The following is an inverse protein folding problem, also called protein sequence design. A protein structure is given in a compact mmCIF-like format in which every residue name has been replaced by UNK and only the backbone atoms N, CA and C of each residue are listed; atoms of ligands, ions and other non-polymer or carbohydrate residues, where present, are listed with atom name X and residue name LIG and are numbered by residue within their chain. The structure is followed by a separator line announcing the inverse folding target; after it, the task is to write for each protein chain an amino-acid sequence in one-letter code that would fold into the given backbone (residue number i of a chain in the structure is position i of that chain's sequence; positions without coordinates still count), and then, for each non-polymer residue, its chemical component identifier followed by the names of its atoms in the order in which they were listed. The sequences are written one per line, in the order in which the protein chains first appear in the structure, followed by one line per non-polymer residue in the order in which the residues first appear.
data_IF_810975892656
#
_entry.id   IF_810975892656
#
_cell.length_a   1.000
_cell.length_b   1.000
_cell.length_c   1.000
_cell.angle_alpha   90.00
_cell.angle_beta   90.00
_cell.angle_gamma   90.00
#
_symmetry.space_group_name_H-M   'P 1'
#
loop_
_entity.id
_entity.type
_entity.pdbx_description
1 polymer ?
#
# COMPACT_ATOMS: atom_id res chain seq x y z
N UNK A 1 55.11 24.62 -24.81
CA UNK A 1 55.60 25.61 -24.80
C UNK A 1 56.85 26.15 -23.42
N UNK A 2 57.18 25.33 -22.85
CA UNK A 2 57.92 24.15 -22.22
C UNK A 2 59.01 24.84 -21.91
N UNK A 3 59.79 24.09 -21.00
CA UNK A 3 61.01 24.29 -20.35
C UNK A 3 61.16 24.80 -18.57
N UNK A 4 61.22 22.92 -17.96
CA UNK A 4 62.02 23.15 -16.65
C UNK A 4 63.23 22.97 -16.56
N UNK A 5 63.79 23.15 -14.89
CA UNK A 5 65.21 22.54 -14.77
C UNK A 5 66.22 22.92 -15.52
N UNK A 6 67.73 23.43 -13.59
CA UNK A 6 68.13 22.60 -13.07
C UNK A 6 69.21 23.34 -12.34
N UNK A 7 69.31 22.74 -11.00
CA UNK A 7 70.35 22.69 -10.31
C UNK A 7 70.81 23.82 -9.36
N UNK A 8 71.70 23.44 -8.32
CA UNK A 8 72.51 22.11 -7.51
C UNK A 8 73.07 23.03 -6.68
N UNK A 9 73.39 22.18 -5.09
CA UNK A 9 74.06 22.30 -4.06
C UNK A 9 73.99 22.75 -3.28
N UNK A 10 74.50 22.22 -1.91
CA UNK A 10 75.20 22.61 -0.79
C UNK A 10 74.71 22.50 0.87
N UNK A 11 75.33 21.62 1.00
CA UNK A 11 75.33 20.00 2.68
C UNK A 11 76.18 20.16 3.41
N UNK A 12 75.89 20.30 4.39
CA UNK A 12 76.78 20.21 5.93
C UNK A 12 76.28 21.31 7.16
N UNK A 13 75.87 20.51 8.08
CA UNK A 13 76.42 18.83 8.81
C UNK A 13 75.34 19.17 10.89
N UNK A 14 75.16 18.35 11.12
CA UNK A 14 75.40 17.22 12.05
C UNK A 14 76.04 18.28 13.26
N UNK A 15 75.83 17.64 14.52
CA UNK A 15 75.56 16.79 15.28
C UNK A 15 74.91 16.93 16.60
N UNK A 16 73.96 16.00 17.00
CA UNK A 16 73.98 16.29 18.75
C UNK A 16 72.91 15.14 19.51
N UNK A 17 73.57 14.09 19.57
CA UNK A 17 72.55 12.82 20.46
C UNK A 17 72.31 12.40 21.92
N UNK A 18 71.31 11.82 21.80
CA UNK A 18 70.57 10.83 23.14
C UNK A 18 70.51 11.20 24.28
N UNK A 19 69.16 10.96 24.05
CA UNK A 19 68.89 9.61 25.29
C UNK A 19 67.92 8.80 25.58
N UNK A 20 67.19 7.33 25.27
CA UNK A 20 66.43 6.78 25.04
C UNK A 20 66.52 6.05 26.71
N UNK A 21 65.18 6.03 27.33
CA UNK A 21 65.01 4.60 27.54
C UNK A 21 63.39 5.10 28.21
N UNK A 22 62.19 4.50 27.71
CA UNK A 22 60.88 4.17 27.90
C UNK A 22 59.99 3.57 27.30
N UNK A 23 59.93 2.05 27.37
CA UNK A 23 58.64 1.13 27.04
C UNK A 23 57.70 1.60 27.85
N UNK A 24 56.41 1.63 27.11
CA UNK A 24 55.60 1.52 27.59
C UNK A 24 53.86 0.85 26.62
N UNK A 25 53.16 0.78 27.10
CA UNK A 25 53.16 -0.79 26.21
C UNK A 25 51.88 -0.48 25.09
N UNK A 26 51.42 -1.45 24.35
CA UNK A 26 50.97 -1.60 23.17
C UNK A 26 49.61 -1.64 23.41
N UNK A 27 48.82 -0.89 22.62
CA UNK A 27 47.28 -0.57 23.10
C UNK A 27 46.57 -2.26 22.67
N UNK A 28 46.48 -2.85 23.45
CA UNK A 28 45.45 -3.66 23.33
C UNK A 28 44.04 -4.26 22.24
N UNK A 29 44.51 -4.94 21.45
CA UNK A 29 43.65 -5.13 20.25
C UNK A 29 41.96 -5.23 21.05
N UNK A 30 41.31 -3.71 20.75
CA UNK A 30 40.29 -3.49 21.34
C UNK A 30 39.51 -4.12 20.11
N UNK A 31 38.62 -5.24 19.95
CA UNK A 31 38.21 -5.86 18.88
C UNK A 31 37.29 -4.71 18.74
N UNK A 32 37.03 -4.00 17.42
CA UNK A 32 36.91 -3.10 16.71
C UNK A 32 34.97 -3.70 16.76
N UNK A 33 34.38 -3.63 17.72
CA UNK A 33 32.69 -4.29 17.48
C UNK A 33 32.25 -3.51 16.18
N UNK A 34 31.97 -4.27 15.74
CA UNK A 34 31.70 -4.49 14.21
C UNK A 34 31.35 -3.22 13.50
N UNK A 35 31.64 -2.61 12.14
CA UNK A 35 31.76 -1.79 11.57
C UNK A 35 29.71 -1.92 11.25
N UNK A 36 29.75 -0.56 11.70
CA UNK A 36 27.87 -0.72 11.18
C UNK A 36 27.75 -1.52 9.83
N UNK A 37 26.88 -2.53 9.54
CA UNK A 37 26.87 -2.93 8.34
C UNK A 37 26.51 -1.67 6.94
N UNK A 38 27.27 -2.06 6.42
CA UNK A 38 26.71 -0.62 4.79
C UNK A 38 25.35 -0.69 5.03
N UNK A 39 24.66 0.57 4.85
CA UNK A 39 23.45 0.90 4.84
C UNK A 39 22.93 0.36 3.87
N UNK A 40 22.40 -0.82 3.68
CA UNK A 40 21.58 -1.10 2.50
C UNK A 40 20.04 -0.63 2.80
N UNK A 41 19.96 0.03 1.40
CA UNK A 41 19.08 0.46 0.85
C UNK A 41 17.66 -0.27 0.60
N UNK A 42 17.90 -1.46 -0.19
CA UNK A 42 16.90 -2.63 0.00
C UNK A 42 16.31 -2.90 1.13
N UNK A 43 17.38 -3.34 2.22
CA UNK A 43 16.76 -3.79 3.72
C UNK A 43 15.70 -2.55 4.55
N UNK A 44 16.86 -1.31 3.83
CA UNK A 44 15.78 -0.07 5.05
C UNK A 44 14.57 -0.54 3.91
N UNK A 45 14.07 -0.48 3.30
CA UNK A 45 13.13 -0.74 2.23
C UNK A 45 11.95 -1.79 2.98
N UNK A 46 12.92 -2.59 3.12
CA UNK A 46 12.14 -3.83 3.24
C UNK A 46 11.79 -3.62 5.18
N UNK A 47 12.91 -3.23 5.89
CA UNK A 47 12.43 -2.81 7.35
C UNK A 47 10.80 -1.82 6.87
N UNK A 48 10.91 -1.17 6.57
CA UNK A 48 9.55 0.08 6.36
C UNK A 48 8.38 -0.97 6.00
N UNK A 49 8.32 -1.69 5.16
CA UNK A 49 7.27 -2.27 3.95
C UNK A 49 6.87 -3.09 5.43
N UNK A 50 7.79 -3.85 6.06
CA UNK A 50 7.49 -4.95 7.44
C UNK A 50 6.99 -4.04 8.86
N UNK A 51 6.83 -2.66 8.84
CA UNK A 51 6.60 -1.88 9.71
C UNK A 51 4.98 -1.89 9.52
N UNK A 52 4.91 -1.06 7.89
CA UNK A 52 3.62 -0.79 7.46
C UNK A 52 2.79 -2.11 7.49
N UNK A 53 3.33 -2.94 7.40
CA UNK A 53 2.53 -4.38 7.25
C UNK A 53 2.01 -4.84 8.66
N UNK A 54 3.19 -4.44 9.77
CA UNK A 54 2.62 -4.94 11.54
C UNK A 54 1.66 -3.51 11.67
N UNK A 55 1.93 -2.25 11.45
CA UNK A 55 0.65 -1.22 11.77
C UNK A 55 -0.75 -2.02 10.90
N UNK A 56 -0.28 -2.53 10.03
CA UNK A 56 -2.26 -2.94 9.55
C UNK A 56 -2.44 -4.34 9.96
N UNK A 57 -1.52 -5.17 10.93
CA UNK A 57 -1.88 -5.94 11.42
C UNK A 57 -2.50 -5.86 13.23
N UNK A 58 -1.72 -4.80 13.44
CA UNK A 58 -2.16 -4.14 14.76
C UNK A 58 -3.59 -3.58 14.73
N UNK A 59 -4.12 -2.90 13.66
CA UNK A 59 -5.07 -2.70 13.56
C UNK A 59 -6.85 -3.45 14.09
N UNK A 60 -7.68 -3.38 14.65
CA UNK A 60 -9.46 -3.68 15.26
C UNK A 60 -9.44 -4.55 14.08
N UNK A 61 -10.30 -5.67 14.57
CA UNK A 61 -10.45 -6.95 13.51
C UNK A 61 -11.05 -6.18 12.37
N UNK A 62 -12.37 -5.14 12.68
CA UNK A 62 -13.32 -4.61 11.85
C UNK A 62 -12.68 -3.49 11.13
N UNK A 63 -11.59 -2.78 10.89
CA UNK A 63 -10.58 -2.20 10.25
C UNK A 63 -9.77 -2.91 9.39
N UNK A 64 -9.32 -4.24 9.56
CA UNK A 64 -8.46 -4.95 8.81
C UNK A 64 -9.00 -5.27 7.54
N UNK A 65 -8.46 -5.48 6.39
CA UNK A 65 -8.23 -6.31 5.49
C UNK A 65 -7.57 -6.92 4.37
N UNK A 66 -7.86 -7.48 3.24
CA UNK A 66 -6.81 -8.21 2.47
C UNK A 66 -6.52 -7.26 1.68
N UNK A 67 -5.04 -7.10 1.31
CA UNK A 67 -4.62 -6.33 -0.21
C UNK A 67 -5.30 -6.71 -1.15
N UNK A 68 -5.26 -8.30 -1.78
CA UNK A 68 -5.64 -8.35 -2.88
C UNK A 68 -7.03 -7.91 -3.58
N UNK A 69 -7.75 -7.72 -1.95
CA UNK A 69 -9.62 -7.48 -1.75
C UNK A 69 -9.74 -5.70 -1.42
N UNK A 70 -9.00 -4.70 -1.88
CA UNK A 70 -8.90 -3.69 -1.41
C UNK A 70 -10.11 -2.91 -1.04
N UNK A 71 -11.22 -3.78 -1.84
CA UNK A 71 -12.93 -3.67 -1.89
C UNK A 71 -13.68 -3.57 -1.01
N UNK A 72 -13.25 -5.13 -0.11
CA UNK A 72 -13.83 -5.98 0.41
C UNK A 72 -14.45 -5.45 1.85
N UNK A 73 -15.68 -5.43 2.40
CA UNK A 73 -16.02 -5.24 3.80
C UNK A 73 -14.58 -5.75 4.30
N UNK A 74 -14.28 -4.69 5.55
CA UNK A 74 -13.48 -4.83 6.68
C UNK A 74 -13.71 -6.44 7.19
N UNK A 75 -12.48 -7.08 7.41
CA UNK A 75 -12.89 -8.63 7.88
C UNK A 75 -13.38 -8.29 9.23
N UNK A 76 -15.04 -9.00 8.96
CA UNK A 76 -16.01 -9.59 10.08
C UNK A 76 -15.13 -10.35 10.88
N UNK A 77 -14.54 -9.55 12.22
CA UNK A 77 -14.46 -10.45 13.22
C UNK A 77 -15.89 -11.12 13.75
N UNK A 78 -16.04 -12.30 14.07
CA UNK A 78 -17.29 -12.29 14.52
C UNK A 78 -17.96 -11.75 15.20
N UNK A 79 -19.05 -11.31 15.11
CA UNK A 79 -20.12 -10.38 15.89
C UNK A 79 -21.04 -10.12 14.66
N UNK A 80 -21.88 -11.34 14.97
CA UNK A 80 -23.49 -11.18 14.56
C UNK A 80 -24.49 -10.08 15.21
N UNK A 81 -24.36 -9.24 15.08
CA UNK A 81 -25.20 -7.80 15.83
C UNK A 81 -25.30 -6.39 15.09
N UNK A 82 -25.55 -6.82 13.47
CA UNK A 82 -25.73 -5.68 12.58
C UNK A 82 -27.40 -6.17 12.03
N UNK A 83 -28.93 -6.16 12.89
CA UNK A 83 -29.66 -5.55 12.79
C UNK A 83 -29.88 -4.50 11.71
N UNK A 84 -30.21 -5.03 10.56
CA UNK A 84 -30.76 -4.11 9.43
C UNK A 84 -32.37 -4.13 9.78
N UNK A 85 -32.80 -2.70 10.52
CA UNK A 85 -33.65 -2.33 10.58
C UNK A 85 -34.27 -2.20 9.63
N UNK A 86 -35.38 -2.93 9.35
CA UNK A 86 -36.37 -2.82 7.95
C UNK A 86 -37.28 -1.49 8.94
N UNK A 87 -36.76 -0.24 7.80
CA UNK A 87 -37.41 0.75 8.24
C UNK A 87 -39.23 0.63 7.49
N UNK A 88 -39.99 0.25 8.32
CA UNK A 88 -41.82 0.52 7.98
C UNK A 88 -42.09 0.78 9.64
N UNK A 89 -43.43 1.85 9.17
CA UNK A 89 -44.08 2.53 10.52
C UNK A 89 -43.66 3.85 11.41
N UNK A 90 -43.99 4.93 10.72
CA UNK A 90 -43.88 6.09 11.36
C UNK A 90 -45.00 6.60 11.72
N UNK A 91 -44.91 6.94 13.16
CA UNK A 91 -46.45 7.17 14.11
C UNK A 91 -45.53 8.25 15.46
N UNK A 92 -45.97 9.35 15.72
CA UNK A 92 -45.48 10.34 15.90
C UNK A 92 -45.70 10.24 17.52
N UNK A 93 -44.71 10.27 18.63
CA UNK A 93 -45.15 11.46 19.83
C UNK A 93 -44.11 11.55 20.39
N UNK A 94 -43.68 12.85 20.68
CA UNK A 94 -42.97 13.79 21.82
C UNK A 94 -42.17 13.19 23.26
N UNK A 95 -41.35 14.53 23.34
CA UNK A 95 -40.41 14.78 24.81
C UNK A 95 -39.25 14.15 25.03
N UNK A 96 -38.34 15.25 25.12
CA UNK A 96 -36.73 14.97 25.56
C UNK A 96 -36.87 15.13 26.92
N UNK A 97 -35.42 15.13 27.17
CA UNK A 97 -34.79 15.51 26.97
C UNK A 97 -32.56 14.83 27.84
N UNK A 98 -31.81 15.59 26.71
CA UNK A 98 -29.99 15.90 27.41
C UNK A 98 -29.63 14.79 28.36
N UNK A 99 -28.32 14.57 27.62
CA UNK A 99 -27.06 14.16 28.27
C UNK A 99 -25.37 14.44 27.53
N UNK A 100 -24.90 15.15 28.02
CA UNK A 100 -23.58 15.97 27.52
C UNK A 100 -22.44 14.65 28.00
N UNK A 101 -21.79 14.58 27.03
CA UNK A 101 -20.65 13.11 27.66
C UNK A 101 -19.11 13.62 26.41
N UNK A 102 -18.42 14.20 26.61
CA UNK A 102 -16.97 14.43 26.16
C UNK A 102 -16.14 13.37 26.59
N UNK A 103 -15.42 13.05 25.79
CA UNK A 103 -14.40 12.23 25.69
C UNK A 103 -13.49 12.25 24.81
N UNK A 104 -11.82 13.09 25.26
CA UNK A 104 -10.53 13.07 24.82
C UNK A 104 -9.87 11.83 24.56
N UNK A 105 -9.19 10.96 24.31
CA UNK A 105 -8.22 10.12 24.99
C UNK A 105 -7.09 10.11 23.55
N UNK A 106 -5.94 10.37 23.97
CA UNK A 106 -4.74 10.61 23.56
C UNK A 106 -4.17 9.07 24.17
N UNK A 107 -3.49 8.14 23.43
CA UNK A 107 -2.37 7.17 24.10
C UNK A 107 -1.08 6.60 23.05
N UNK A 108 -0.30 6.73 23.43
CA UNK A 108 0.99 6.21 23.11
C UNK A 108 1.05 4.99 23.33
N UNK A 109 1.56 3.91 22.56
CA UNK A 109 1.61 2.39 23.22
C UNK A 109 3.26 1.97 22.97
N UNK A 110 3.42 1.38 24.12
CA UNK A 110 4.91 0.55 24.44
C UNK A 110 4.47 -0.58 24.52
N UNK A 111 5.31 -1.77 23.77
CA UNK A 111 4.76 -3.15 23.69
C UNK A 111 6.05 -3.86 24.79
N UNK A 112 5.39 -5.38 25.18
CA UNK A 112 5.90 -6.70 25.77
C UNK A 112 5.55 -7.44 25.21
N UNK A 113 6.63 -8.25 24.68
CA UNK A 113 6.21 -9.96 24.36
C UNK A 113 5.58 -10.99 25.40
N UNK A 114 4.92 -12.13 24.29
CA UNK A 114 4.20 -13.12 25.43
C UNK A 114 3.81 -14.50 24.39
N UNK A 115 4.63 -15.16 24.28
CA UNK A 115 4.57 -16.78 23.32
C UNK A 115 3.69 -17.46 23.64
N UNK A 116 3.77 -18.57 22.21
CA UNK A 116 3.23 -20.11 22.09
C UNK A 116 1.80 -20.07 22.39
N UNK A 117 1.70 -21.35 21.48
CA UNK A 117 1.07 -22.98 20.94
C UNK A 117 0.53 -23.12 19.97
N UNK A 118 1.44 -24.39 19.56
CA UNK A 118 1.20 -25.40 18.43
C UNK A 118 -0.04 -26.85 19.04
N UNK A 119 -0.12 -27.17 17.71
CA UNK A 119 -0.47 -28.57 17.34
C UNK A 119 -1.51 -28.68 16.30
N UNK A 120 -1.35 -29.36 14.91
CA UNK A 120 -1.05 -30.77 15.00
C UNK A 120 -2.30 -31.72 15.04
N UNK A 121 -2.59 -32.76 14.13
CA UNK A 121 -2.75 -33.44 12.85
C UNK A 121 -3.25 -34.48 12.60
N UNK A 122 -4.06 -34.73 11.88
CA UNK A 122 -4.14 -36.35 11.36
C UNK A 122 -5.53 -37.24 11.51
N UNK A 123 -6.22 -37.92 10.81
CA UNK A 123 -5.91 -38.83 9.54
C UNK A 123 -7.47 -39.89 9.22
N UNK A 124 -7.21 -40.01 8.41
CA UNK A 124 -8.35 -41.57 7.83
C UNK A 124 -9.63 -42.00 8.49
N UNK A 125 -10.24 -42.84 7.42
CA UNK A 125 -10.98 -44.08 7.50
C UNK A 125 -11.88 -43.99 6.58
N UNK A 126 -11.95 -45.25 5.45
CA UNK A 126 -12.58 -45.62 4.85
C UNK A 126 -14.23 -46.64 5.44
N UNK A 127 -15.09 -46.86 4.90
CA UNK A 127 -15.53 -48.34 4.97
C UNK A 127 -15.67 -48.46 3.72
N UNK A 128 -15.90 -49.76 2.96
CA UNK A 128 -16.72 -50.29 1.87
C UNK A 128 -17.58 -50.93 1.96
N UNK A 129 -19.15 -50.77 0.64
CA UNK A 129 -19.99 -51.50 0.29
C UNK A 129 -21.54 -52.12 1.22
N UNK A 130 -22.48 -51.43 0.29
CA UNK A 130 -23.66 -52.72 -0.02
C UNK A 130 -24.55 -52.03 -0.67
N UNK A 131 -24.58 -53.10 -1.68
CA UNK A 131 -25.46 -52.98 -3.03
C UNK A 131 -27.23 -52.62 -2.31
N UNK A 132 -28.01 -52.06 -3.06
CA UNK A 132 -29.24 -51.72 -3.36
C UNK A 132 -29.57 -50.84 -4.69
N UNK A 133 -30.32 -51.23 -5.72
CA UNK A 133 -30.79 -50.39 -6.85
C UNK A 133 -31.80 -49.87 -6.53
N UNK A 134 -32.83 -48.76 -6.86
CA UNK A 134 -34.14 -49.10 -6.78
C UNK A 134 -34.07 -47.53 -7.91
N UNK A 135 -34.28 -47.97 -9.28
CA UNK A 135 -34.24 -46.85 -10.11
C UNK A 135 -35.35 -45.85 -9.64
N UNK A 136 -34.81 -44.88 -9.80
CA UNK A 136 -36.07 -43.29 -9.45
C UNK A 136 -35.31 -41.91 -10.32
N UNK A 137 -36.46 -42.34 -11.91
CA UNK A 137 -35.83 -41.25 -12.99
C UNK A 137 -35.69 -39.57 -12.08
N UNK A 138 -34.60 -39.17 -11.64
CA UNK A 138 -34.29 -38.01 -11.48
C UNK A 138 -34.88 -36.82 -12.31
N UNK A 139 -35.67 -36.15 -12.40
CA UNK A 139 -35.62 -34.26 -12.75
C UNK A 139 -34.42 -34.20 -12.53
N UNK A 140 -34.07 -33.41 -13.68
CA UNK A 140 -32.62 -33.00 -13.29
C UNK A 140 -33.32 -31.33 -12.66
N UNK A 141 -32.22 -31.28 -11.36
CA UNK A 141 -31.99 -30.11 -10.56
C UNK A 141 -31.91 -28.57 -11.35
N UNK A 142 -32.65 -27.63 -10.95
CA UNK A 142 -32.43 -26.21 -11.63
C UNK A 142 -30.84 -26.68 -11.51
N UNK A 143 -29.91 -25.70 -12.04
CA UNK A 143 -28.74 -25.02 -11.72
C UNK A 143 -29.01 -24.08 -10.41
N UNK A 144 -27.80 -24.66 -9.78
CA UNK A 144 -27.89 -24.04 -8.27
C UNK A 144 -27.81 -22.36 -8.39
N UNK A 145 -28.18 -21.48 -7.82
CA UNK A 145 -28.31 -19.74 -8.06
C UNK A 145 -27.16 -19.56 -8.26
N UNK A 146 -26.61 -18.46 -8.72
CA UNK A 146 -25.05 -17.81 -8.50
C UNK A 146 -24.67 -17.97 -7.20
N UNK A 147 -24.01 -18.11 -6.89
CA UNK A 147 -23.44 -17.81 -5.27
C UNK A 147 -23.55 -16.03 -5.42
N UNK A 148 -24.14 -15.87 -4.17
CA UNK A 148 -24.80 -13.93 -4.53
C UNK A 148 -23.06 -13.40 -4.43
N UNK A 149 -23.22 -12.32 -5.09
CA UNK A 149 -21.80 -12.08 -5.01
C UNK A 149 -21.44 -11.35 -3.82
N UNK A 150 -20.26 -11.53 -3.67
CA UNK A 150 -19.64 -11.29 -2.90
C UNK A 150 -19.29 -9.40 -2.53
N UNK A 151 -20.07 -9.36 -1.48
CA UNK A 151 -20.77 -7.82 -1.01
C UNK A 151 -19.36 -7.14 -0.77
N UNK A 152 -19.22 -6.35 -1.93
CA UNK A 152 -17.95 -5.41 -1.62
C UNK A 152 -18.54 -3.78 -1.09
N UNK A 153 -17.28 -2.94 -0.12
CA UNK A 153 -17.82 -1.74 0.56
C UNK A 153 -17.48 -0.93 -0.47
N UNK A 154 -16.33 -1.12 -1.56
CA UNK A 154 -16.25 0.18 -2.70
C UNK A 154 -16.38 -0.60 -3.62
N UNK A 155 -16.77 -0.04 -5.03
CA UNK A 155 -16.91 -0.19 -6.47
C UNK A 155 -16.67 0.54 -7.67
N UNK A 156 -15.46 0.00 -8.36
CA UNK A 156 -15.15 0.75 -9.57
C UNK A 156 -16.31 1.24 -10.46
N UNK A 157 -17.20 0.49 -10.22
CA UNK A 157 -18.41 1.67 -10.96
C UNK A 157 -19.04 2.58 -10.56
N UNK A 158 -18.66 3.76 -10.97
CA UNK A 158 -19.06 4.74 -10.23
C UNK A 158 -20.62 5.14 -10.38
N UNK A 159 -21.27 4.73 -11.45
CA UNK A 159 -22.74 4.81 -11.62
C UNK A 159 -23.88 3.91 -10.78
N UNK A 160 -22.76 3.04 -9.85
CA UNK A 160 -23.62 2.14 -8.86
C UNK A 160 -24.38 3.14 -8.00
N UNK A 161 -25.32 2.66 -7.39
CA UNK A 161 -26.51 3.70 -6.36
C UNK A 161 -25.52 3.48 -5.28
N UNK A 162 -25.24 4.94 -4.38
CA UNK A 162 -24.04 5.12 -3.77
C UNK A 162 -25.02 4.44 -2.32
N UNK A 163 -24.50 3.59 -1.52
CA UNK A 163 -24.55 2.82 -0.05
C UNK A 163 -24.49 4.04 0.97
N UNK A 164 -25.36 4.67 1.75
CA UNK A 164 -25.35 5.07 2.63
C UNK A 164 -24.95 4.60 4.01
N UNK A 165 -23.66 4.65 4.22
CA UNK A 165 -23.06 4.34 5.86
C UNK A 165 -23.05 4.93 7.27
N UNK A 166 -23.68 4.67 8.26
CA UNK A 166 -23.53 5.31 9.18
C UNK A 166 -22.49 5.89 9.81
N UNK A 167 -22.68 7.45 10.31
CA UNK A 167 -21.39 7.93 10.12
C UNK A 167 -20.22 8.39 9.60
N UNK A 168 -20.25 7.65 7.87
CA UNK A 168 -19.79 7.93 7.10
C UNK A 168 -18.49 6.95 7.03
N UNK A 169 -18.76 5.58 7.56
CA UNK A 169 -17.70 4.83 7.77
C UNK A 169 -16.92 4.42 6.40
N UNK A 170 -17.45 4.35 5.33
CA UNK A 170 -17.18 4.16 3.74
C UNK A 170 -16.58 4.92 3.72
N UNK A 171 -16.09 6.46 4.19
CA UNK A 171 -14.86 7.57 4.05
C UNK A 171 -13.89 7.18 4.97
N UNK A 172 -14.24 6.78 6.45
CA UNK A 172 -13.29 6.90 7.00
C UNK A 172 -12.31 5.38 6.99
N UNK A 173 -12.96 4.30 6.09
CA UNK A 173 -12.49 3.35 5.67
C UNK A 173 -11.65 3.27 4.48
N UNK A 174 -12.25 4.07 3.41
CA UNK A 174 -11.25 4.85 2.29
C UNK A 174 -10.44 5.65 2.59
N UNK A 175 -10.58 6.49 3.44
CA UNK A 175 -9.44 7.17 4.24
C UNK A 175 -7.92 6.56 4.59
N UNK A 176 -8.34 5.57 5.51
CA UNK A 176 -7.10 4.70 5.99
C UNK A 176 -6.90 3.74 5.28
N UNK A 177 -7.53 3.08 4.31
CA UNK A 177 -7.00 1.93 3.22
C UNK A 177 -6.47 2.65 1.98
N UNK A 178 -7.12 3.68 1.60
CA UNK A 178 -5.62 4.67 0.55
C UNK A 178 -4.29 5.16 1.42
N UNK A 179 -4.09 6.00 2.43
CA UNK A 179 -3.18 5.93 3.21
C UNK A 179 -2.40 5.16 2.99
N UNK A 180 -2.92 4.23 3.74
CA UNK A 180 -1.66 2.20 3.11
C UNK A 180 -1.30 2.60 2.09
N UNK A 181 -1.90 2.31 0.98
CA UNK A 181 -1.33 2.30 0.13
C UNK A 181 -0.68 3.23 -0.40
N UNK A 182 -0.85 4.73 -0.27
CA UNK A 182 0.44 6.01 -0.42
C UNK A 182 1.19 5.65 0.55
N UNK A 183 1.27 5.51 1.52
CA UNK A 183 2.58 5.00 2.01
C UNK A 183 3.37 4.01 1.76
N UNK A 184 2.58 2.91 1.53
CA UNK A 184 3.29 1.47 0.35
C UNK A 184 4.22 2.07 -1.06
N UNK A 185 3.19 2.83 -1.51
CA UNK A 185 3.63 3.74 -2.70
C UNK A 185 5.12 4.26 -2.66
N UNK A 186 5.24 5.27 -1.40
CA UNK A 186 6.06 5.99 -1.08
C UNK A 186 7.37 5.51 -0.92
N UNK A 187 7.25 4.28 0.60
CA UNK A 187 8.44 3.41 0.32
C UNK A 187 8.78 2.62 -0.56
N UNK A 188 7.91 2.26 -1.82
CA UNK A 188 9.11 1.05 -2.82
C UNK A 188 8.96 1.83 -4.41
N UNK A 189 8.54 3.77 -4.02
CA UNK A 189 9.16 4.33 -4.84
C UNK A 189 10.51 4.86 -5.31
N UNK A 190 11.54 4.72 -4.29
CA UNK A 190 12.64 4.48 -4.72
C UNK A 190 13.08 3.37 -5.69
N UNK A 191 12.60 2.16 -5.24
CA UNK A 191 13.14 1.06 -6.50
C UNK A 191 12.42 1.34 -7.83
N UNK A 192 11.12 1.80 -7.94
CA UNK A 192 10.53 2.38 -9.36
C UNK A 192 11.74 3.27 -9.80
N UNK A 193 11.86 3.98 -9.20
CA UNK A 193 12.64 5.38 -9.53
C UNK A 193 14.23 4.65 -10.45
N UNK A 194 14.64 3.61 -9.47
CA UNK A 194 15.88 3.41 -9.85
C UNK A 194 15.90 2.32 -11.31
N UNK A 195 14.51 1.78 -11.73
CA UNK A 195 14.32 0.72 -12.64
C UNK A 195 14.50 1.89 -13.71
N UNK A 196 13.72 3.13 -13.61
CA UNK A 196 13.25 4.24 -14.86
C UNK A 196 14.73 4.73 -15.02
N UNK A 197 15.78 5.37 -14.05
CA UNK A 197 16.95 5.95 -14.69
C UNK A 197 18.39 5.05 -14.37
N UNK A 198 18.72 4.19 -13.84
CA UNK A 198 19.44 2.96 -13.73
C UNK A 198 18.88 1.69 -14.03
N UNK A 199 18.47 0.90 -15.45
CA UNK A 199 18.33 -0.24 -15.81
C UNK A 199 19.03 -1.29 -15.50
N UNK A 200 20.42 -0.82 -15.95
CA UNK A 200 21.26 -1.82 -16.05
C UNK A 200 21.73 -2.12 -14.85
N UNK A 201 21.36 -1.68 -13.84
CA UNK A 201 22.02 -1.84 -12.10
C UNK A 201 20.73 -2.39 -11.57
N UNK A 202 20.08 -2.72 -11.94
CA UNK A 202 18.56 -2.94 -11.50
C UNK A 202 19.09 -4.42 -10.76
N UNK A 203 18.61 -4.86 -9.64
CA UNK A 203 18.86 -6.31 -8.87
C UNK A 203 17.47 -6.56 -8.86
N UNK A 204 17.28 -8.07 -8.67
CA UNK A 204 16.21 -8.76 -8.59
C UNK A 204 14.96 -7.85 -6.96
N UNK A 205 15.73 -7.90 -6.49
CA UNK A 205 15.01 -6.67 -5.17
C UNK A 205 14.38 -5.57 -5.66
N UNK A 206 15.27 -5.00 -6.30
CA UNK A 206 14.55 -3.56 -6.82
C UNK A 206 13.66 -3.64 -8.00
N UNK A 207 13.98 -4.65 -8.55
CA UNK A 207 12.39 -5.16 -9.62
C UNK A 207 11.33 -5.62 -9.08
N UNK A 208 11.15 -6.33 -7.89
CA UNK A 208 10.68 -6.71 -7.13
C UNK A 208 9.75 -4.86 -6.46
N UNK A 209 10.39 -4.62 -5.70
CA UNK A 209 10.28 -2.91 -5.11
C UNK A 209 9.40 -2.34 -5.85
N UNK A 210 9.86 -2.49 -7.44
CA UNK A 210 9.32 -1.28 -8.32
C UNK A 210 7.83 -2.16 -8.65
N UNK A 211 7.72 -3.35 -9.19
CA UNK A 211 6.44 -4.02 -8.85
C UNK A 211 5.48 -3.61 -7.87
N UNK A 212 6.02 -4.12 -6.38
CA UNK A 212 5.13 -3.78 -5.77
C UNK A 212 4.78 -2.43 -5.45
N UNK A 213 5.49 -1.04 -5.83
CA UNK A 213 4.60 0.31 -6.21
C UNK A 213 4.16 0.54 -6.86
N UNK A 214 4.06 0.10 -8.33
CA UNK A 214 3.64 -0.26 -9.35
C UNK A 214 2.24 -0.96 -8.92
N UNK A 215 1.75 -1.73 -8.11
CA UNK A 215 0.58 -2.23 -7.40
C UNK A 215 0.21 -1.59 -6.32
N UNK A 216 0.68 -0.85 -5.65
CA UNK A 216 0.49 0.26 -5.04
C UNK A 216 -0.40 1.24 -5.29
N UNK A 217 -0.08 1.62 -6.49
CA UNK A 217 -0.76 2.65 -7.05
C UNK A 217 -2.07 2.51 -7.62
N UNK A 218 -2.47 0.92 -7.72
CA UNK A 218 -4.19 0.53 -7.95
C UNK A 218 -5.05 0.30 -6.89
N UNK A 219 -6.27 0.77 -7.46
CA UNK A 219 -8.23 0.64 -6.71
C UNK A 219 -7.26 1.30 -5.56
N UNK A 220 -7.12 2.68 -5.47
CA UNK A 220 -7.24 3.37 -4.08
C UNK A 220 -8.83 3.66 -3.76
N UNK A 221 -9.52 3.00 -2.80
CA UNK A 221 -11.10 3.30 -1.91
C UNK A 221 -11.64 4.63 -2.19
N UNK A 222 -10.77 5.28 -1.81
CA UNK A 222 -11.14 6.92 -1.73
C UNK A 222 -11.37 7.56 -3.28
N UNK A 223 -11.40 6.85 -4.28
CA UNK A 223 -11.58 7.57 -5.42
C UNK A 223 -12.91 6.41 -6.27
N UNK A 224 -13.30 4.83 -5.24
CA UNK A 224 -14.35 4.39 -5.48
C UNK A 224 -15.85 4.93 -5.27
N UNK A 225 -16.90 4.26 -5.71
CA UNK A 225 -18.19 4.35 -4.95
C UNK A 225 -18.22 3.80 -4.09
N UNK A 226 -18.94 4.14 -2.70
CA UNK A 226 -19.42 5.59 -2.71
C UNK A 226 -18.89 6.77 -2.68
N UNK A 227 -17.25 6.49 -1.86
CA UNK A 227 -16.61 7.85 -1.67
C UNK A 227 -16.46 8.65 -2.26
N UNK A 228 -16.18 8.65 -3.82
CA UNK A 228 -15.97 9.54 -4.50
C UNK A 228 -17.10 10.35 -5.22
N UNK A 229 -18.47 10.50 -4.51
CA UNK A 229 -19.49 11.71 -4.24
C UNK A 229 -19.42 12.17 -2.98
N UNK A 230 -18.47 11.89 -2.11
CA UNK A 230 -18.91 12.66 -1.02
C UNK A 230 -17.59 13.57 -0.98
N UNK A 231 -16.85 14.11 -1.70
CA UNK A 231 -15.50 14.72 -1.94
C UNK A 231 -14.97 15.96 -0.50
N UNK A 232 -16.45 16.58 -0.57
CA UNK A 232 -16.54 17.70 0.59
C UNK A 232 -15.69 17.22 1.88
N UNK A 233 -15.85 15.85 2.15
CA UNK A 233 -16.07 15.06 3.38
C UNK A 233 -14.45 14.86 3.58
N UNK A 234 -13.68 14.83 2.54
CA UNK A 234 -11.89 14.26 2.10
C UNK A 234 -11.46 15.58 2.61
N UNK A 235 -10.64 14.79 3.72
CA UNK A 235 -9.66 15.99 4.12
C UNK A 235 -8.71 16.18 3.33
N UNK A 236 -8.16 17.54 3.40
CA UNK A 236 -6.69 17.77 1.97
C UNK A 236 -6.94 17.41 0.77
N UNK A 237 -8.06 17.68 0.43
CA UNK A 237 -8.14 17.13 -1.32
C UNK A 237 -7.26 17.45 -2.06
N UNK A 238 -6.26 18.89 -2.00
CA UNK A 238 -5.01 18.65 -2.82
C UNK A 238 -4.20 17.58 -2.35
N UNK A 239 -4.33 17.30 -1.51
CA UNK A 239 -3.03 15.59 -1.00
C UNK A 239 -3.65 14.51 -2.41
N UNK A 240 -4.62 14.63 -2.68
CA UNK A 240 -5.32 13.41 -3.43
C UNK A 240 -5.47 13.84 -5.29
N UNK A 241 -5.34 15.15 -5.09
CA UNK A 241 -5.31 15.77 -6.83
C UNK A 241 -3.63 15.46 -6.71
N UNK A 242 -3.24 15.84 -6.05
CA UNK A 242 -1.54 15.46 -6.31
C UNK A 242 -1.09 13.96 -6.69
N UNK A 243 -1.40 13.34 -5.79
CA UNK A 243 -0.91 12.06 -5.74
C UNK A 243 -1.75 11.29 -7.21
N UNK A 244 -3.51 11.87 -7.69
CA UNK A 244 -4.06 11.23 -8.34
C UNK A 244 -2.97 11.52 -9.69
N UNK A 245 -2.28 12.83 -10.09
CA UNK A 245 -2.12 13.30 -11.11
C UNK A 245 -0.15 12.48 -11.32
N UNK A 246 -0.24 11.95 -9.70
CA UNK A 246 1.48 11.08 -9.99
C UNK A 246 1.14 9.82 -10.47
N UNK A 247 -0.03 9.08 -10.07
CA UNK A 247 -0.25 7.61 -9.70
C UNK A 247 -0.46 8.14 -11.57
N UNK A 248 -1.36 8.41 -12.10
CA UNK A 248 -1.08 9.03 -13.51
C UNK A 248 -0.06 9.13 -14.36
N UNK A 249 0.75 10.00 -14.14
CA UNK A 249 1.95 9.60 -14.94
C UNK A 249 2.53 8.57 -14.90
N UNK A 250 2.73 7.62 -13.41
CA UNK A 250 3.48 6.21 -13.49
C UNK A 250 2.85 5.15 -13.73
N UNK A 251 1.11 5.09 -14.31
CA UNK A 251 0.71 4.28 -14.95
C UNK A 251 0.90 4.26 -16.71
N UNK A 252 0.99 5.95 -16.92
CA UNK A 252 1.47 5.76 -18.50
C UNK A 252 3.23 5.62 -18.68
N UNK A 253 3.50 5.93 -17.54
CA UNK A 253 5.52 5.77 -17.75
C UNK A 253 5.20 4.00 -18.06
N UNK A 254 4.50 3.14 -17.09
CA UNK A 254 4.81 1.74 -17.10
C UNK A 254 3.66 1.31 -18.30
N UNK A 255 3.07 1.44 -19.27
CA UNK A 255 2.95 1.45 -20.61
C UNK A 255 3.80 1.94 -21.73
N UNK A 256 4.72 2.93 -21.56
CA UNK A 256 5.74 3.43 -22.32
C UNK A 256 6.88 3.08 -22.03
N UNK A 257 7.39 2.93 -20.76
CA UNK A 257 8.86 2.18 -21.22
C UNK A 257 9.03 0.92 -20.71
N UNK A 258 9.66 0.20 -21.55
CA UNK A 258 10.19 -1.30 -21.69
C UNK A 258 10.60 -1.97 -20.68
N UNK A 259 11.34 -1.52 -19.89
CA UNK A 259 11.71 -1.85 -18.28
C UNK A 259 10.19 -2.25 -17.83
N UNK A 260 9.58 -1.42 -17.65
CA UNK A 260 8.35 -1.38 -16.96
C UNK A 260 7.88 -2.03 -17.42
N UNK A 261 7.25 -2.11 -18.75
CA UNK A 261 6.46 -3.24 -19.23
C UNK A 261 7.05 -4.86 -18.96
N UNK A 262 8.42 -4.94 -18.85
CA UNK A 262 8.82 -6.02 -18.16
C UNK A 262 8.59 -6.47 -16.62
N UNK A 263 9.38 -6.15 -16.24
CA UNK A 263 8.18 -6.03 -14.61
C UNK A 263 7.11 -6.03 -14.48
N UNK A 264 5.72 -5.39 -15.28
CA UNK A 264 4.52 -5.96 -15.06
C UNK A 264 4.06 -6.88 -15.84
N UNK A 265 4.96 -7.62 -16.72
CA UNK A 265 4.41 -8.95 -17.21
C UNK A 265 5.17 -10.24 -16.29
N UNK A 266 6.23 -9.76 -15.69
CA UNK A 266 6.82 -11.04 -15.12
C UNK A 266 6.16 -10.72 -13.07
N UNK A 267 6.27 -10.13 -13.14
CA UNK A 267 6.20 -9.96 -11.40
C UNK A 267 4.59 -8.96 -11.17
N UNK A 268 3.97 -8.41 -11.83
CA UNK A 268 2.78 -7.67 -11.50
C UNK A 268 1.14 -8.32 -11.84
N UNK A 269 1.94 -9.72 -13.15
CA UNK A 269 0.58 -10.55 -13.46
C UNK A 269 -0.04 -9.90 -15.03
N UNK A 270 0.96 -9.11 -15.56
CA UNK A 270 0.87 -9.04 -17.05
C UNK A 270 -0.82 -8.38 -17.34
N UNK A 271 -1.50 -8.57 -17.85
CA UNK A 271 -2.66 -8.64 -18.44
C UNK A 271 -3.51 -8.26 -16.65
N UNK A 272 -3.61 -8.57 -15.71
CA UNK A 272 -4.36 -8.65 -14.84
C UNK A 272 -4.23 -7.07 -14.19
N UNK A 273 -2.67 -6.97 -14.28
CA UNK A 273 -1.98 -5.13 -14.02
C UNK A 273 -2.73 -4.60 -14.89
N UNK A 274 -2.13 -4.80 -16.23
CA UNK A 274 -2.84 -4.01 -17.21
C UNK A 274 -4.63 -3.41 -17.23
N UNK A 275 -5.34 -4.28 -16.47
CA UNK A 275 -7.10 -4.06 -16.45
C UNK A 275 -7.17 -3.41 -15.14
N UNK A 276 -6.89 -3.69 -14.28
CA UNK A 276 -6.93 -2.73 -12.77
C UNK A 276 -6.23 -1.20 -12.92
N UNK A 277 -4.85 -1.11 -13.76
CA UNK A 277 -4.35 0.38 -14.33
C UNK A 277 -5.29 1.09 -15.05
N UNK A 278 -5.87 0.20 -16.03
CA UNK A 278 -7.46 1.11 -17.11
C UNK A 278 -8.09 1.28 -16.02
N UNK A 279 -8.81 0.46 -14.82
CA UNK A 279 -9.98 0.52 -13.81
C UNK A 279 -9.07 2.00 -13.04
N UNK A 280 -8.47 2.01 -12.55
CA UNK A 280 -7.76 3.08 -11.63
C UNK A 280 -7.45 4.05 -12.69
N UNK A 281 -7.13 4.71 -13.87
CA UNK A 281 -6.61 5.49 -14.74
C UNK A 281 -7.94 5.76 -14.45
N UNK A 282 -9.14 5.58 -15.30
CA UNK A 282 -10.64 5.92 -15.12
C UNK A 282 -11.36 6.72 -14.05
N UNK A 283 -10.58 5.81 -12.76
CA UNK A 283 -11.43 6.17 -11.44
C UNK A 283 -10.79 7.41 -11.03
N UNK A 284 -9.53 7.73 -11.17
CA UNK A 284 -8.51 9.02 -10.97
C UNK A 284 -8.65 10.37 -12.02
N UNK A 285 -9.01 9.67 -13.17
CA UNK A 285 -9.42 10.72 -14.40
C UNK A 285 -10.70 11.64 -13.85
N UNK A 286 -11.64 10.47 -13.61
CA UNK A 286 -13.38 10.89 -12.66
C UNK A 286 -13.03 11.66 -11.51
N UNK A 287 -12.66 11.14 -10.85
CA UNK A 287 -12.10 12.25 -9.54
C UNK A 287 -11.49 13.33 -9.35
N UNK A 288 -10.36 13.88 -10.82
CA UNK A 288 -10.00 14.95 -11.05
C UNK A 288 -10.70 16.30 -11.98
N UNK A 289 -11.45 15.45 -12.93
CA UNK A 289 -12.34 15.92 -13.59
C UNK A 289 -13.36 16.80 -12.91
N UNK A 290 -14.29 15.91 -11.62
CA UNK A 290 -15.31 16.37 -11.27
C UNK A 290 -14.81 17.61 -10.08
N UNK A 291 -12.84 17.83 -9.76
CA UNK A 291 -12.82 18.61 -9.31
C UNK A 291 -12.35 20.13 -9.80
N UNK A 292 -12.27 20.21 -11.20
CA UNK A 292 -11.75 21.02 -11.75
C UNK A 292 -12.88 22.05 -12.05
N UNK A 293 -13.59 22.42 -11.52
CA UNK A 293 -14.53 23.68 -11.74
C UNK A 293 -14.46 24.25 -10.18
N UNK A 294 -13.78 23.30 -9.18
CA UNK A 294 -13.62 23.95 -7.61
C UNK A 294 -12.57 24.20 -7.00
N UNK A 295 -11.59 23.55 -7.35
CA UNK A 295 -10.20 23.25 -6.88
C UNK A 295 -8.90 24.03 -7.89
N UNK A 296 -8.23 24.75 -7.97
CA UNK A 296 -7.16 25.08 -8.87
C UNK A 296 -6.01 24.02 -8.99
N UNK A 297 -5.86 23.53 -8.12
CA UNK A 297 -5.01 21.95 -7.95
C UNK A 297 -5.33 21.44 -9.46
N UNK A 298 -6.63 20.98 -8.92
CA UNK A 298 -7.37 20.00 -9.49
C UNK A 298 -7.53 20.65 -11.39
N UNK A 299 -7.93 21.74 -11.96
CA UNK A 299 -8.09 22.30 -13.07
C UNK A 299 -6.34 22.47 -13.63
N UNK A 300 -5.31 22.54 -12.68
CA UNK A 300 -3.99 22.45 -13.56
C UNK A 300 -3.49 21.10 -13.80
N UNK A 301 -4.11 20.19 -12.80
CA UNK A 301 -3.63 18.94 -12.99
C UNK A 301 -4.56 18.10 -14.58
N UNK A 302 -5.99 18.56 -14.32
CA UNK A 302 -6.70 18.32 -15.75
C UNK A 302 -5.98 18.40 -16.46
N UNK A 303 -5.55 19.84 -17.08
CA UNK A 303 -4.82 20.15 -17.95
C UNK A 303 -3.78 19.62 -18.77
N UNK A 304 -2.78 18.74 -17.73
CA UNK A 304 -1.82 18.08 -17.51
C UNK A 304 -2.88 16.44 -18.29
N UNK A 305 -3.88 16.10 -17.63
CA UNK A 305 -4.09 14.88 -17.99
C UNK A 305 -4.69 14.81 -19.33
N UNK A 306 -5.37 15.49 -19.82
CA UNK A 306 -5.94 15.71 -20.85
C UNK A 306 -4.80 15.72 -22.18
N UNK A 307 -3.92 16.50 -21.56
CA UNK A 307 -2.85 15.83 -22.91
C UNK A 307 -2.11 14.36 -23.00
N UNK A 308 -2.20 13.72 -21.94
CA UNK A 308 -1.32 12.34 -21.12
C UNK A 308 -2.44 11.59 -21.91
N UNK A 309 -4.04 12.04 -21.58
CA UNK A 309 -4.38 10.60 -21.93
C UNK A 309 -5.44 10.67 -22.94
N UNK A 310 -5.59 11.87 -24.12
CA UNK A 310 -6.11 12.37 -24.74
C UNK A 310 -8.07 12.59 -24.36
N UNK A 311 -8.38 12.91 -23.44
CA UNK A 311 -9.52 13.26 -22.68
C UNK A 311 -10.36 14.56 -22.90
N UNK A 312 -11.28 14.69 -23.29
CA UNK A 312 -11.71 15.76 -22.95
C UNK A 312 -12.73 16.35 -21.66
#
# INVERSE_FOLDING_TARGET
MDGQTMGSMGSMGSVGSIDTPGSLPSPLTSSLHGAPAPFSFPASIAQMAQQLEGWRGMLPPHLRWQESRPADFPSAGASDDLVVVDGDSVDEDMVGPSATASSSMTSSMTSSMGSSSTSALASTSTPISATTSIHSSATPAPPAPPAPPTATMFSADLDATPVAYPFALDLQVALLRSRYYYTKYLVYKPCLYKAMHHPAQLSHDDAAGAAACLQACLSWPIAMSPTCTRKRLVPCLFFYTQNFLGVLLVLRLAQQLPILQRITATLCGGEQFARAARTTTALCIAWLRDLRGVDRAAEWAWSVVQALYIVE
#
